data_IF_358673988100
#
_entry.id   IF_358673988100
#
_cell.length_a   1.000
_cell.length_b   1.000
_cell.length_c   1.000
_cell.angle_alpha   90.00
_cell.angle_beta   90.00
_cell.angle_gamma   90.00
#
_symmetry.space_group_name_H-M   'P 1'
#
loop_
_entity.id
_entity.type
_entity.pdbx_description
1 polymer ?
#
# COMPACT_ATOMS: atom_id res chain seq x y z
N UNK A 1 -28.71 17.30 3.05
CA UNK A 1 -29.07 16.65 2.06
C UNK A 1 -28.97 15.11 2.74
N UNK A 2 -30.24 14.22 3.68
CA UNK A 2 -29.99 13.15 3.89
C UNK A 2 -29.82 12.18 2.30
N UNK A 3 -28.90 11.62 2.94
CA UNK A 3 -28.30 10.06 2.17
C UNK A 3 -29.70 9.00 2.69
N UNK A 4 -30.24 8.42 1.55
CA UNK A 4 -30.87 7.12 1.90
C UNK A 4 -29.84 6.61 2.42
N UNK A 5 -30.29 5.95 3.85
CA UNK A 5 -29.51 4.98 4.61
C UNK A 5 -29.55 3.73 3.58
N UNK A 6 -30.15 3.41 2.55
CA UNK A 6 -29.69 2.00 2.18
C UNK A 6 -28.25 2.18 1.39
N UNK A 7 -27.96 3.77 0.84
CA UNK A 7 -26.93 3.83 0.11
C UNK A 7 -25.79 3.85 1.22
N UNK A 8 -25.56 4.23 2.46
CA UNK A 8 -24.94 4.01 3.20
C UNK A 8 -24.39 3.10 3.93
N UNK A 9 -25.46 1.84 3.73
CA UNK A 9 -25.55 0.60 4.36
C UNK A 9 -24.62 -0.10 2.71
N UNK A 10 -24.74 0.04 1.88
CA UNK A 10 -23.97 -0.30 0.62
C UNK A 10 -22.65 0.03 0.44
N UNK A 11 -22.71 1.30 0.57
CA UNK A 11 -21.05 1.61 0.81
C UNK A 11 -20.79 0.93 2.12
N UNK A 12 -21.12 0.60 2.77
CA UNK A 12 -20.12 -0.15 4.40
C UNK A 12 -19.92 -1.37 4.01
N UNK A 13 -20.70 -2.19 3.45
CA UNK A 13 -20.50 -3.33 2.77
C UNK A 13 -19.33 -3.29 1.94
N UNK A 14 -19.62 -2.52 0.60
CA UNK A 14 -18.40 -2.34 -0.57
C UNK A 14 -16.96 -2.15 0.36
N UNK A 15 -17.15 -1.12 1.44
CA UNK A 15 -15.55 -1.09 1.95
C UNK A 15 -14.98 -1.98 2.85
N UNK A 16 -16.23 -3.39 3.66
CA UNK A 16 -15.89 -4.06 4.50
C UNK A 16 -15.49 -4.96 3.99
N UNK A 17 -15.99 -5.23 2.50
CA UNK A 17 -15.10 -6.56 1.54
C UNK A 17 -14.22 -6.60 1.01
N UNK A 18 -14.24 -4.91 -0.23
CA UNK A 18 -12.67 -4.32 -0.39
C UNK A 18 -11.29 -4.36 0.77
N UNK A 19 -11.70 -3.98 2.00
CA UNK A 19 -10.87 -3.79 3.00
C UNK A 19 -10.36 -5.32 3.43
N UNK A 20 -11.50 -6.53 3.71
CA UNK A 20 -11.11 -7.86 3.89
C UNK A 20 -10.13 -8.29 2.75
N UNK A 21 -10.67 -8.27 1.51
CA UNK A 21 -9.94 -8.66 0.63
C UNK A 21 -8.07 -8.22 0.10
N UNK A 22 -8.14 -6.46 0.58
CA UNK A 22 -6.82 -6.42 0.48
C UNK A 22 -6.09 -6.48 1.81
N UNK A 23 -6.45 -6.66 2.52
CA UNK A 23 -5.41 -7.17 4.35
C UNK A 23 -5.29 -8.61 3.64
N UNK A 24 -6.35 -9.00 2.86
CA UNK A 24 -5.83 -10.74 2.51
C UNK A 24 -4.46 -11.08 1.26
N UNK A 25 -4.68 -10.00 0.64
CA UNK A 25 -3.99 -10.06 -0.54
C UNK A 25 -2.65 -9.52 -0.26
N UNK A 26 -2.18 -8.27 0.17
CA UNK A 26 -0.99 -8.09 1.31
C UNK A 26 -0.31 -8.95 2.01
N UNK A 27 -1.13 -9.86 3.04
CA UNK A 27 -0.98 -10.38 3.83
C UNK A 27 0.40 -11.95 2.97
N UNK A 28 -0.54 -12.49 2.04
CA UNK A 28 -0.42 -13.00 1.03
C UNK A 28 0.82 -12.94 0.36
N UNK A 29 1.02 -11.76 -0.29
CA UNK A 29 2.26 -11.16 -0.79
C UNK A 29 3.28 -11.12 0.59
N UNK A 30 3.19 -10.75 1.67
CA UNK A 30 3.89 -10.76 2.77
C UNK A 30 4.16 -11.96 2.59
N UNK A 31 4.03 -13.10 2.78
CA UNK A 31 4.23 -14.65 3.37
C UNK A 31 4.81 -15.29 2.10
N UNK A 32 4.59 -14.65 0.68
CA UNK A 32 5.28 -15.28 -0.10
C UNK A 32 6.90 -14.87 -0.33
N UNK A 33 6.89 -13.42 0.17
CA UNK A 33 8.20 -12.97 0.19
C UNK A 33 9.11 -13.56 1.50
N UNK A 34 8.51 -13.88 2.50
CA UNK A 34 8.47 -14.39 3.92
C UNK A 34 9.20 -16.09 3.87
N UNK A 35 8.65 -16.58 2.81
CA UNK A 35 8.96 -18.11 2.50
C UNK A 35 10.28 -18.33 1.59
N UNK A 36 10.91 -17.05 0.82
CA UNK A 36 11.97 -17.37 0.84
C UNK A 36 13.11 -16.93 1.89
N UNK A 37 12.98 -16.59 2.96
CA UNK A 37 13.69 -16.32 3.90
C UNK A 37 13.34 -17.58 4.87
N UNK A 38 12.46 -18.10 4.92
CA UNK A 38 12.00 -19.19 5.96
C UNK A 38 11.72 -20.28 5.43
N UNK A 39 12.42 -21.41 4.05
CA UNK A 39 12.16 -22.42 3.41
C UNK A 39 11.75 -23.50 4.29
N UNK A 40 10.52 -24.17 4.18
CA UNK A 40 9.77 -24.95 5.14
C UNK A 40 8.92 -24.90 6.03
N UNK A 41 8.37 -23.82 5.69
CA UNK A 41 6.75 -23.04 6.36
C UNK A 41 6.39 -23.02 6.01
N UNK A 42 4.95 -23.56 5.92
CA UNK A 42 3.56 -23.19 4.64
C UNK A 42 3.60 -21.91 4.58
N UNK A 43 2.79 -21.42 3.47
CA UNK A 43 2.76 -20.16 3.28
C UNK A 43 1.61 -19.88 4.29
N UNK A 44 0.61 -20.41 4.31
CA UNK A 44 -0.71 -20.34 4.98
C UNK A 44 -0.28 -19.78 6.33
N UNK A 45 0.81 -20.49 7.30
CA UNK A 45 1.06 -20.45 8.59
C UNK A 45 2.00 -18.82 8.58
N UNK A 46 2.97 -18.31 7.82
CA UNK A 46 3.58 -17.59 7.30
C UNK A 46 2.21 -16.41 7.07
N UNK A 47 1.18 -16.70 6.65
CA UNK A 47 0.06 -15.40 6.23
C UNK A 47 -0.41 -14.88 7.48
N UNK A 48 -1.22 -16.49 8.43
CA UNK A 48 -1.43 -15.98 9.75
C UNK A 48 -0.64 -15.52 10.67
N UNK A 49 0.79 -15.84 10.58
CA UNK A 49 1.76 -15.26 11.55
C UNK A 49 1.73 -13.87 11.51
N UNK A 50 1.96 -13.30 10.04
CA UNK A 50 1.70 -11.86 9.57
C UNK A 50 0.58 -11.07 9.99
N UNK A 51 -0.59 -11.67 10.24
CA UNK A 51 -1.75 -11.05 10.50
C UNK A 51 -1.96 -10.94 12.13
N UNK A 52 -1.31 -12.59 12.41
CA UNK A 52 -1.40 -12.18 13.91
C UNK A 52 -0.17 -10.98 14.87
N UNK A 53 0.55 -11.15 14.11
CA UNK A 53 1.63 -9.56 14.12
C UNK A 53 1.07 -8.51 14.03
N UNK A 54 0.13 -8.15 12.91
CA UNK A 54 -0.22 -6.74 12.69
C UNK A 54 -1.37 -6.10 13.86
N UNK A 55 -2.33 -7.15 14.04
CA UNK A 55 -2.93 -7.13 14.74
C UNK A 55 -2.58 -6.95 16.66
N UNK A 56 -1.50 -7.82 16.83
CA UNK A 56 -0.81 -7.74 18.04
C UNK A 56 -0.46 -6.10 17.96
N UNK A 57 0.36 -5.73 16.82
CA UNK A 57 0.45 -4.11 16.74
C UNK A 57 -0.47 -3.07 17.10
N UNK A 58 -1.42 -3.18 16.36
CA UNK A 58 -2.38 -2.54 16.46
C UNK A 58 -3.37 -2.29 17.74
N UNK A 59 -3.25 -3.09 18.02
CA UNK A 59 -4.08 -3.66 19.53
C UNK A 59 -2.72 -2.77 20.81
N UNK A 60 -1.25 -3.53 20.83
CA UNK A 60 -0.37 -2.65 21.54
C UNK A 60 -0.67 -1.08 21.64
N UNK A 61 -0.42 -1.03 20.21
CA UNK A 61 0.09 0.50 19.51
C UNK A 61 -1.41 1.36 19.37
N UNK A 62 -1.36 2.62 20.45
CA UNK A 62 -2.02 4.35 20.21
C UNK A 62 -1.92 4.36 19.02
N UNK A 63 -2.26 5.03 18.69
CA UNK A 63 -2.28 6.02 16.57
C UNK A 63 -0.69 5.76 17.15
N UNK A 64 -0.14 6.76 17.83
CA UNK A 64 1.37 7.07 17.84
C UNK A 64 2.29 5.92 17.23
N UNK A 65 2.17 5.30 18.00
CA UNK A 65 3.22 4.01 17.80
C UNK A 65 3.12 3.83 15.83
N UNK A 66 2.24 3.68 15.73
CA UNK A 66 1.64 3.47 14.37
C UNK A 66 2.08 4.19 13.07
N UNK A 67 1.67 5.66 13.62
CA UNK A 67 2.80 6.88 13.19
C UNK A 67 4.00 6.82 13.15
N UNK A 68 4.63 6.84 14.28
CA UNK A 68 6.13 6.33 14.00
C UNK A 68 7.00 4.97 13.36
N UNK A 69 6.02 3.98 13.40
CA UNK A 69 6.36 2.71 12.56
C UNK A 69 6.33 3.40 11.05
N UNK A 70 5.20 3.74 10.62
CA UNK A 70 4.75 3.99 9.01
C UNK A 70 6.23 4.96 8.87
N UNK A 71 6.56 6.22 9.23
CA UNK A 71 7.64 6.89 9.22
C UNK A 71 8.92 6.38 9.17
N UNK A 72 8.84 5.76 9.86
CA UNK A 72 10.37 4.59 9.70
C UNK A 72 10.50 3.94 8.29
N UNK A 73 9.48 3.14 8.27
CA UNK A 73 9.37 2.53 6.76
C UNK A 73 9.75 3.08 5.87
N UNK A 74 8.87 4.48 5.81
CA UNK A 74 9.16 4.89 4.57
C UNK A 74 10.21 5.56 4.03
N UNK A 75 10.70 5.98 5.35
CA UNK A 75 12.52 6.28 5.31
C UNK A 75 13.17 5.59 4.90
N UNK A 76 13.16 4.15 5.51
CA UNK A 76 13.98 3.41 5.07
C UNK A 76 13.70 2.79 3.67
N UNK A 77 12.70 2.78 3.19
CA UNK A 77 12.00 2.33 1.43
C UNK A 77 12.47 3.06 0.95
N UNK A 78 12.58 4.40 1.01
CA UNK A 78 12.78 5.99 0.09
C UNK A 78 14.67 5.71 0.16
N UNK A 79 15.26 5.59 1.47
CA UNK A 79 16.29 5.55 1.13
C UNK A 79 16.99 3.96 0.47
N UNK A 80 16.46 2.90 0.92
CA UNK A 80 16.83 1.73 -0.51
C UNK A 80 17.18 1.49 -1.72
N UNK A 81 15.63 2.41 -1.83
CA UNK A 81 15.08 2.41 -3.37
C UNK A 81 15.82 3.76 -4.15
N UNK A 82 15.97 4.64 -3.85
CA UNK A 82 17.45 5.00 -4.04
C UNK A 82 18.73 4.75 -3.92
N UNK A 83 19.47 4.06 -2.84
CA UNK A 83 20.54 3.44 -2.95
C UNK A 83 20.89 2.55 -3.96
N UNK A 84 19.31 1.93 -4.46
CA UNK A 84 19.21 0.86 -5.31
C UNK A 84 19.28 1.60 -7.33
N UNK A 85 18.92 2.54 -7.33
CA UNK A 85 19.20 3.33 -8.08
C UNK A 85 20.43 3.61 -8.32
N UNK A 86 20.60 4.37 -7.88
CA UNK A 86 22.48 4.60 -7.92
C UNK A 86 23.32 3.43 -7.71
N UNK A 87 23.07 2.70 -7.50
CA UNK A 87 23.94 1.58 -7.60
C UNK A 87 23.87 1.13 -8.92
N UNK A 88 22.75 1.01 -9.42
CA UNK A 88 22.17 0.42 -10.40
C UNK A 88 22.80 1.47 -11.94
N UNK A 89 22.53 2.55 -11.62
CA UNK A 89 23.30 3.60 -12.41
C UNK A 89 24.62 3.66 -12.24
N UNK A 90 25.42 3.31 -11.51
CA UNK A 90 26.73 3.15 -10.97
C UNK A 90 27.51 2.35 -12.44
N UNK A 91 26.70 0.70 -11.81
CA UNK A 91 27.12 -0.50 -12.75
C UNK A 91 26.93 -0.30 -13.70
N UNK A 92 26.08 0.40 -14.38
CA UNK A 92 25.79 0.29 -15.80
C UNK A 92 24.52 -0.77 -15.87
N UNK A 93 24.02 -0.43 -17.01
CA UNK A 93 22.57 -1.67 -16.86
C UNK A 93 22.82 -2.89 -17.72
N UNK A 94 22.65 -4.20 -16.71
CA UNK A 94 22.91 -5.16 -17.10
C UNK A 94 22.46 -5.16 -18.48
N UNK A 95 23.34 -6.00 -19.06
CA UNK A 95 23.64 -6.51 -20.67
C UNK A 95 21.68 -7.17 -20.83
N UNK A 96 20.68 -6.82 -22.08
CA UNK A 96 19.88 -7.45 -22.46
C UNK A 96 20.32 -9.02 -22.52
N UNK A 97 19.94 -9.91 -21.91
CA UNK A 97 20.03 -11.56 -22.27
C UNK A 97 19.50 -11.31 -23.91
N UNK A 98 20.23 -12.31 -24.64
CA UNK A 98 20.23 -12.15 -26.11
C UNK A 98 18.66 -12.95 -26.73
N UNK A 99 18.32 -13.67 -25.31
CA UNK A 99 16.68 -13.86 -26.10
C UNK A 99 16.01 -13.13 -25.30
N UNK A 100 15.90 -11.67 -25.02
CA UNK A 100 14.94 -10.78 -23.89
C UNK A 100 13.92 -10.42 -25.23
N UNK A 101 12.68 -11.22 -25.24
CA UNK A 101 11.56 -11.18 -25.73
C UNK A 101 10.34 -9.68 -25.06
N UNK A 102 10.79 -8.77 -25.84
CA UNK A 102 9.85 -7.56 -25.19
C UNK A 102 8.47 -8.15 -25.28
N UNK A 103 8.28 -8.28 -24.01
CA UNK A 103 6.46 -8.45 -23.91
C UNK A 103 5.45 -7.15 -24.29
N UNK A 104 4.94 -7.87 -25.71
CA UNK A 104 4.27 -6.66 -25.96
C UNK A 104 2.96 -6.36 -24.91
N UNK A 105 2.64 -4.72 -24.02
CA UNK A 105 1.67 -4.93 -23.09
C UNK A 105 0.03 -5.22 -23.89
N UNK A 106 0.19 -5.33 -25.05
CA UNK A 106 -1.15 -5.62 -25.62
C UNK A 106 -1.44 -6.85 -25.78
N UNK A 107 -1.37 -7.65 -25.31
CA UNK A 107 -1.51 -9.36 -25.60
C UNK A 107 -2.55 -9.55 -24.56
N UNK A 108 -3.48 -10.74 -24.75
CA UNK A 108 -4.50 -11.24 -23.67
C UNK A 108 -3.46 -11.78 -22.07
N UNK A 109 -2.57 -12.25 -22.51
CA UNK A 109 -1.80 -12.67 -21.38
C UNK A 109 -1.61 -11.39 -20.54
N UNK A 110 -0.96 -10.33 -20.62
CA UNK A 110 -0.36 -9.01 -20.29
C UNK A 110 -2.27 -8.14 -19.92
N UNK A 111 -3.19 -8.56 -20.26
CA UNK A 111 -4.67 -7.49 -20.20
C UNK A 111 -4.89 -7.79 -18.39
N UNK A 112 -4.32 -9.35 -18.09
CA UNK A 112 -4.73 -9.11 -17.06
C UNK A 112 -4.08 -8.57 -15.75
N UNK A 113 -3.02 -8.74 -15.51
CA UNK A 113 -1.92 -8.12 -14.84
C UNK A 113 -2.38 -6.81 -15.45
N UNK A 114 -2.77 -5.81 -16.44
CA UNK A 114 -2.90 -4.60 -16.58
C UNK A 114 -4.31 -4.27 -15.52
N UNK A 115 -5.20 -5.13 -15.91
CA UNK A 115 -6.73 -4.81 -15.12
C UNK A 115 -6.18 -4.94 -13.64
N UNK A 116 -5.52 -4.91 -13.12
CA UNK A 116 -5.13 -5.69 -12.22
C UNK A 116 -4.49 -4.66 -11.28
N UNK A 117 -3.15 -4.07 -12.10
CA UNK A 117 -3.03 -2.93 -11.80
C UNK A 117 -3.40 -1.85 -11.86
N UNK A 118 -4.35 -1.37 -12.77
CA UNK A 118 -5.53 -0.56 -12.72
C UNK A 118 -6.46 -0.62 -11.64
N UNK A 119 -6.23 -1.91 -10.79
CA UNK A 119 -7.59 -1.98 -10.30
C UNK A 119 -6.79 -1.08 -8.51
N UNK A 120 -5.17 -1.38 -8.50
CA UNK A 120 -4.49 -1.01 -7.08
C UNK A 120 -4.21 0.50 -7.40
N UNK A 121 -3.94 1.12 -8.65
CA UNK A 121 -3.56 2.56 -8.81
C UNK A 121 -5.02 3.36 -9.29
N UNK A 122 -5.19 4.27 -8.83
CA UNK A 122 -4.61 5.54 -7.93
C UNK A 122 -4.78 5.10 -6.10
N UNK A 123 -5.50 4.41 -6.12
CA UNK A 123 -5.30 4.02 -4.16
C UNK A 123 -6.48 3.19 -4.53
N UNK A 124 -6.84 2.25 -3.60
CA UNK A 124 -8.12 1.33 -3.17
C UNK A 124 -9.14 1.93 -2.56
N UNK A 125 -10.69 2.14 -2.84
CA UNK A 125 -11.52 3.12 -2.38
C UNK A 125 -11.67 3.34 -0.76
N UNK A 126 -10.63 2.45 0.00
CA UNK A 126 -11.04 2.49 1.61
C UNK A 126 -10.15 3.47 2.13
N UNK A 127 -8.40 3.97 1.28
CA UNK A 127 -7.83 4.84 1.48
C UNK A 127 -8.57 6.36 1.23
N UNK A 128 -9.50 6.50 0.72
CA UNK A 128 -10.24 7.77 0.60
C UNK A 128 -11.12 7.87 2.57
N UNK A 129 -11.43 6.84 2.54
CA UNK A 129 -11.67 7.28 4.31
C UNK A 129 -10.28 7.31 5.09
N UNK A 130 -9.59 6.30 5.10
CA UNK A 130 -9.02 6.73 5.93
C UNK A 130 -7.90 7.12 6.18
N UNK A 131 -7.91 8.31 5.04
CA UNK A 131 -6.95 9.73 4.48
C UNK A 131 -7.63 10.95 5.69
N UNK A 132 -8.88 10.64 5.25
CA UNK A 132 -9.89 11.62 6.25
C UNK A 132 -10.09 11.48 7.43
N UNK A 133 -10.47 10.27 7.88
CA UNK A 133 -10.04 9.95 9.75
C UNK A 133 -9.13 10.20 10.06
N UNK A 134 -7.50 10.26 9.00
CA UNK A 134 -6.63 10.36 9.35
C UNK A 134 -6.34 12.16 10.11
N UNK A 135 -6.65 12.38 8.79
CA UNK A 135 -6.74 13.99 9.06
C UNK A 135 -7.53 14.31 10.00
N UNK A 136 -8.50 13.71 9.85
CA UNK A 136 -9.13 14.38 11.10
C UNK A 136 -8.76 14.14 12.64
N UNK A 137 -8.08 13.04 13.16
CA UNK A 137 -7.30 12.65 14.08
C UNK A 137 -6.06 13.64 14.45
N UNK A 138 -5.52 14.14 13.39
CA UNK A 138 -4.11 15.10 13.20
C UNK A 138 -4.49 16.31 13.63
N UNK A 139 -5.88 16.70 12.79
CA UNK A 139 -6.29 18.22 12.89
C UNK A 139 -6.88 18.63 14.94
N UNK A 140 -7.15 17.29 14.92
CA UNK A 140 -7.55 17.35 16.48
C UNK A 140 -6.14 17.65 17.81
N UNK A 141 -5.19 16.48 17.47
CA UNK A 141 -3.97 16.42 18.14
C UNK A 141 -2.94 17.48 17.99
N UNK A 142 -2.90 18.00 16.44
CA UNK A 142 -1.61 19.06 16.13
C UNK A 142 -1.92 19.96 16.04
N UNK A 143 -3.21 20.54 16.29
CA UNK A 143 -4.03 21.74 15.75
C UNK A 143 -3.66 22.21 14.01
N UNK A 144 -3.38 21.51 13.39
CA UNK A 144 -2.76 21.74 11.86
C UNK A 144 -4.13 22.36 11.09
N UNK A 145 -3.22 23.84 10.46
CA UNK A 145 -4.56 24.51 9.87
C UNK A 145 -5.10 23.74 8.50
N UNK A 146 -6.01 23.77 8.13
CA UNK A 146 -6.91 23.01 6.75
C UNK A 146 -5.81 23.38 5.70
N UNK A 147 -5.04 24.71 5.62
CA UNK A 147 -4.68 24.82 4.28
C UNK A 147 -3.41 24.11 4.19
N UNK A 148 -2.57 23.45 5.58
CA UNK A 148 -0.85 22.91 5.18
C UNK A 148 -1.56 21.69 5.07
N UNK A 149 -2.77 20.92 5.34
CA UNK A 149 -3.57 19.71 5.14
C UNK A 149 -3.53 20.03 3.16
N UNK A 150 -3.67 20.48 3.33
CA UNK A 150 -4.63 20.59 1.65
C UNK A 150 -3.32 21.00 0.99
N UNK A 151 -2.33 21.82 1.09
CA UNK A 151 -0.74 21.88 0.53
C UNK A 151 -0.15 20.63 0.30
N UNK A 152 0.20 19.42 1.81
CA UNK A 152 0.64 17.94 2.00
C UNK A 152 0.08 17.38 1.02
N UNK A 153 -1.01 17.43 0.78
CA UNK A 153 -1.95 16.42 -0.04
C UNK A 153 -1.40 16.82 -1.67
N UNK A 154 -1.35 18.24 -2.37
CA UNK A 154 -0.95 18.55 -3.71
C UNK A 154 -0.02 18.06 -3.63
N UNK A 155 0.91 18.38 -3.07
CA UNK A 155 2.54 17.84 -2.97
C UNK A 155 2.76 16.79 -3.12
N UNK A 156 2.20 15.91 -2.52
CA UNK A 156 1.99 14.25 -2.49
C UNK A 156 1.50 13.45 -3.62
N UNK A 157 0.16 14.24 -4.39
CA UNK A 157 -0.39 13.99 -5.33
C UNK A 157 0.55 14.52 -6.49
N UNK A 158 0.86 15.61 -6.89
CA UNK A 158 1.92 15.93 -7.97
C UNK A 158 3.49 15.15 -8.01
N UNK A 159 3.80 14.77 -6.38
CA UNK A 159 4.64 14.17 -6.52
C UNK A 159 4.53 12.49 -7.01
N UNK A 160 3.54 12.00 -6.81
CA UNK A 160 3.21 10.80 -7.13
C UNK A 160 2.68 10.34 -8.11
N UNK A 161 2.80 11.48 -9.22
CA UNK A 161 2.12 11.59 -10.56
C UNK A 161 3.26 11.98 -11.72
N UNK A 162 4.17 12.30 -10.87
CA UNK A 162 5.59 12.66 -12.01
C UNK A 162 6.28 11.48 -11.94
#
# INVERSE_FOLDING_TARGET
>A
QSKSPAYLWAFFVLNLFATVVNIAGVALITAAILSFMLPGIGINILAGGVLAVTLLVLLAGKYSALDGVSKLIMIALTASTVAAVAIAAANGGAPRAPDFFEASPWNMAALGFIIALMGWMPAPIEFSAINSLWVAVKRKRDHVSYQFGLFDFNVGYIGSSL
#
